data_IF_365106615742
#
_entry.id   IF_365106615742
#
_cell.length_a   1.000
_cell.length_b   1.000
_cell.length_c   1.000
_cell.angle_alpha   90.00
_cell.angle_beta   90.00
_cell.angle_gamma   90.00
#
_symmetry.space_group_name_H-M   'P 1'
#
loop_
_entity.id
_entity.type
_entity.pdbx_description
1 polymer ?
2 polymer ?
3 non-polymer ?
4 non-polymer ?
5 non-polymer ?
6 water ?
#
# COMPACT_ATOMS: atom_id res chain seq x y z
N UNK A 4 -11.95 -3.14 23.58
CA UNK A 4 -10.82 -2.84 22.70
C UNK A 4 -10.37 -1.40 22.92
N UNK A 5 -9.18 -1.24 23.47
CA UNK A 5 -8.65 0.08 23.75
C UNK A 5 -7.68 0.47 22.64
N UNK A 6 -8.21 1.14 21.63
CA UNK A 6 -7.42 1.46 20.43
C UNK A 6 -6.24 2.39 20.74
N UNK A 7 -6.45 3.38 21.59
CA UNK A 7 -5.36 4.29 21.93
C UNK A 7 -4.21 3.55 22.62
N UNK A 8 -4.54 2.63 23.52
CA UNK A 8 -3.53 1.84 24.22
C UNK A 8 -2.75 0.94 23.25
N UNK A 9 -3.48 0.32 22.33
CA UNK A 9 -2.85 -0.53 21.32
C UNK A 9 -1.86 0.27 20.46
N UNK A 10 -2.32 1.43 19.99
CA UNK A 10 -1.45 2.30 19.18
C UNK A 10 -0.21 2.73 19.99
N UNK A 11 -0.42 3.16 21.23
CA UNK A 11 0.71 3.53 22.08
C UNK A 11 1.74 2.40 22.22
N UNK A 12 1.26 1.18 22.45
CA UNK A 12 2.19 0.06 22.59
C UNK A 12 2.94 -0.22 21.29
N UNK A 13 2.24 -0.13 20.15
CA UNK A 13 2.89 -0.36 18.86
C UNK A 13 3.93 0.72 18.57
N UNK A 14 3.68 1.95 19.02
CA UNK A 14 4.58 3.06 18.72
C UNK A 14 5.69 3.22 19.74
N UNK A 15 5.64 2.47 20.84
CA UNK A 15 6.64 2.62 21.91
C UNK A 15 8.03 2.26 21.43
N UNK A 16 8.12 1.48 20.36
CA UNK A 16 9.41 1.05 19.83
C UNK A 16 10.03 2.04 18.83
N UNK A 17 9.41 3.20 18.62
CA UNK A 17 9.99 4.17 17.69
C UNK A 17 11.39 4.61 18.09
N UNK A 18 11.70 4.55 19.38
CA UNK A 18 13.02 4.92 19.85
C UNK A 18 13.94 3.75 20.16
N UNK A 19 13.47 2.53 19.88
CA UNK A 19 14.22 1.33 20.20
C UNK A 19 15.21 0.96 19.12
N UNK A 20 16.24 0.20 19.50
CA UNK A 20 17.07 -0.47 18.52
C UNK A 20 16.13 -1.26 17.59
N UNK A 21 16.27 -1.08 16.28
CA UNK A 21 15.30 -1.73 15.38
C UNK A 21 15.26 -3.25 15.54
N UNK A 22 14.07 -3.81 15.36
CA UNK A 22 13.87 -5.25 15.38
C UNK A 22 13.12 -5.75 16.59
N UNK A 23 12.93 -4.90 17.59
CA UNK A 23 12.19 -5.28 18.80
C UNK A 23 10.73 -5.59 18.48
N UNK A 24 10.21 -6.68 19.04
CA UNK A 24 8.80 -7.02 18.86
C UNK A 24 7.89 -6.23 19.77
N UNK A 25 6.63 -6.10 19.35
CA UNK A 25 5.56 -5.66 20.22
C UNK A 25 4.61 -6.82 20.29
N UNK A 26 4.33 -7.33 21.48
CA UNK A 26 3.43 -8.48 21.59
C UNK A 26 2.12 -8.06 22.25
N UNK A 27 1.16 -7.73 21.40
CA UNK A 27 -0.19 -7.46 21.85
C UNK A 27 -0.85 -8.77 22.29
N UNK A 28 -1.92 -8.67 23.07
CA UNK A 28 -2.69 -9.85 23.45
C UNK A 28 -3.42 -10.38 22.23
N UNK A 29 -3.56 -11.70 22.14
CA UNK A 29 -4.25 -12.30 21.00
C UNK A 29 -5.67 -11.74 20.85
N UNK A 30 -6.38 -11.57 21.95
CA UNK A 30 -7.73 -11.03 21.87
C UNK A 30 -7.77 -9.59 21.32
N UNK A 31 -6.71 -8.82 21.57
CA UNK A 31 -6.62 -7.46 21.03
C UNK A 31 -6.45 -7.49 19.52
N UNK A 32 -5.60 -8.40 19.04
CA UNK A 32 -5.40 -8.53 17.60
C UNK A 32 -6.69 -9.03 16.94
N UNK A 33 -7.35 -10.00 17.57
CA UNK A 33 -8.63 -10.47 17.06
C UNK A 33 -9.61 -9.29 16.95
N UNK A 34 -9.60 -8.43 17.97
CA UNK A 34 -10.46 -7.25 17.99
C UNK A 34 -10.14 -6.28 16.87
N UNK A 35 -8.86 -6.07 16.61
CA UNK A 35 -8.46 -5.23 15.46
C UNK A 35 -9.03 -5.78 14.17
N UNK A 36 -8.94 -7.09 13.99
CA UNK A 36 -9.42 -7.73 12.77
C UNK A 36 -10.93 -7.56 12.65
N UNK A 37 -11.65 -7.79 13.73
CA UNK A 37 -13.10 -7.80 13.67
C UNK A 37 -13.66 -6.39 13.45
N UNK A 38 -13.10 -5.41 14.15
CA UNK A 38 -13.59 -4.04 14.01
C UNK A 38 -13.20 -3.45 12.66
N UNK A 39 -11.96 -3.68 12.23
CA UNK A 39 -11.58 -3.15 10.92
C UNK A 39 -12.39 -3.80 9.80
N UNK A 40 -12.66 -5.10 9.92
CA UNK A 40 -13.47 -5.81 8.94
C UNK A 40 -14.84 -5.15 8.79
N UNK A 41 -15.47 -4.79 9.90
CA UNK A 41 -16.76 -4.13 9.87
C UNK A 41 -16.65 -2.80 9.12
N UNK A 42 -15.58 -2.06 9.39
CA UNK A 42 -15.39 -0.79 8.71
C UNK A 42 -15.16 -0.99 7.20
N UNK A 43 -14.30 -1.95 6.85
CA UNK A 43 -14.06 -2.20 5.43
C UNK A 43 -15.38 -2.51 4.72
N UNK A 44 -16.23 -3.34 5.33
CA UNK A 44 -17.49 -3.70 4.68
C UNK A 44 -18.48 -2.53 4.59
N UNK A 45 -18.36 -1.58 5.51
CA UNK A 45 -19.23 -0.41 5.55
C UNK A 45 -18.84 0.65 4.51
N UNK A 46 -17.63 0.53 3.98
CA UNK A 46 -17.13 1.45 2.97
C UNK A 46 -17.10 0.73 1.61
N UNK A 47 -17.09 1.50 0.51
CA UNK A 47 -17.14 0.88 -0.82
C UNK A 47 -15.89 0.04 -1.13
N UNK A 48 -16.03 -0.95 -1.99
CA UNK A 48 -14.90 -1.76 -2.43
C UNK A 48 -14.03 -0.97 -3.43
N UNK A 49 -14.65 0.01 -4.08
CA UNK A 49 -13.94 1.00 -4.91
C UNK A 49 -14.01 2.33 -4.15
N UNK A 50 -12.92 2.71 -3.48
CA UNK A 50 -12.94 3.92 -2.66
C UNK A 50 -12.96 5.17 -3.54
N UNK A 51 -13.71 6.18 -3.10
CA UNK A 51 -13.70 7.47 -3.79
C UNK A 51 -13.12 8.48 -2.80
N UNK A 52 -11.89 8.91 -3.06
CA UNK A 52 -11.12 9.71 -2.11
C UNK A 52 -10.82 11.09 -2.66
N UNK A 53 -10.57 12.02 -1.74
CA UNK A 53 -10.18 13.38 -2.09
C UNK A 53 -8.79 13.70 -1.56
N UNK A 54 -8.02 14.40 -2.37
CA UNK A 54 -6.74 14.92 -1.95
C UNK A 54 -6.99 16.09 -0.99
N UNK A 55 -6.03 16.41 -0.12
CA UNK A 55 -4.68 15.85 -0.05
C UNK A 55 -4.59 14.49 0.62
N UNK A 56 -3.65 13.70 0.13
CA UNK A 56 -3.32 12.45 0.79
C UNK A 56 -1.97 11.96 0.35
N UNK A 57 -1.40 11.06 1.14
CA UNK A 57 -0.14 10.42 0.80
C UNK A 57 -0.40 8.96 0.47
N UNK A 58 0.19 8.50 -0.62
CA UNK A 58 -0.06 7.14 -1.11
C UNK A 58 1.21 6.32 -0.97
N UNK A 59 1.10 5.14 -0.36
CA UNK A 59 2.27 4.28 -0.11
C UNK A 59 2.10 2.96 -0.82
N UNK A 60 3.22 2.41 -1.28
CA UNK A 60 3.25 1.06 -1.86
C UNK A 60 3.65 0.02 -0.83
N UNK A 61 4.25 -1.08 -1.28
CA UNK A 61 4.44 -2.26 -0.43
C UNK A 61 5.24 -1.97 0.82
N UNK A 62 4.82 -2.58 1.93
CA UNK A 62 5.54 -2.52 3.19
C UNK A 62 6.15 -3.89 3.56
N UNK A 63 5.42 -4.98 3.34
CA UNK A 63 5.95 -6.34 3.51
C UNK A 63 6.60 -6.55 4.88
N UNK A 64 5.92 -6.17 5.94
CA UNK A 64 6.38 -6.53 7.27
C UNK A 64 7.65 -5.83 7.73
N UNK A 65 8.11 -4.82 7.00
CA UNK A 65 9.30 -4.06 7.41
C UNK A 65 8.82 -2.95 8.35
N UNK A 66 8.52 -3.35 9.58
CA UNK A 66 7.81 -2.49 10.51
C UNK A 66 8.57 -1.21 10.84
N UNK A 67 9.87 -1.34 11.09
CA UNK A 67 10.65 -0.16 11.42
C UNK A 67 10.72 0.82 10.26
N UNK A 68 10.72 0.30 9.04
CA UNK A 68 10.62 1.17 7.87
C UNK A 68 9.26 1.87 7.77
N UNK A 69 8.18 1.18 8.15
CA UNK A 69 6.87 1.82 8.22
C UNK A 69 6.93 2.99 9.21
N UNK A 70 7.52 2.76 10.38
CA UNK A 70 7.66 3.84 11.36
C UNK A 70 8.48 5.00 10.80
N UNK A 71 9.53 4.70 10.03
CA UNK A 71 10.35 5.75 9.41
C UNK A 71 9.56 6.51 8.34
N UNK A 72 8.71 5.80 7.61
CA UNK A 72 7.87 6.42 6.58
C UNK A 72 6.89 7.39 7.22
N UNK A 73 6.24 6.95 8.30
CA UNK A 73 5.32 7.84 9.01
C UNK A 73 6.05 9.03 9.65
N UNK A 74 7.28 8.82 10.12
CA UNK A 74 8.05 9.92 10.69
C UNK A 74 8.29 11.01 9.64
N UNK A 75 8.57 10.58 8.43
CA UNK A 75 8.84 11.50 7.32
C UNK A 75 7.53 12.12 6.80
N UNK A 76 6.52 11.29 6.56
CA UNK A 76 5.29 11.78 5.97
C UNK A 76 4.33 12.47 6.94
N UNK A 77 4.51 12.19 8.23
CA UNK A 77 3.62 12.66 9.27
C UNK A 77 2.77 11.50 9.78
N UNK A 78 2.79 11.23 11.07
CA UNK A 78 1.93 10.15 11.59
C UNK A 78 0.46 10.53 11.44
N UNK A 79 -0.38 9.53 11.16
CA UNK A 79 -1.84 9.79 11.15
C UNK A 79 -2.22 10.49 12.46
N UNK A 80 -3.14 11.48 12.42
CA UNK A 80 -3.94 11.92 11.28
C UNK A 80 -3.36 13.20 10.65
N UNK A 81 -2.08 13.47 10.88
CA UNK A 81 -1.49 14.68 10.36
C UNK A 81 -1.54 14.72 8.84
N UNK A 82 -1.42 13.56 8.23
CA UNK A 82 -1.64 13.40 6.80
C UNK A 82 -2.67 12.31 6.62
N UNK A 83 -3.46 12.39 5.55
CA UNK A 83 -4.34 11.29 5.17
C UNK A 83 -3.51 10.30 4.39
N UNK A 84 -3.78 9.01 4.56
CA UNK A 84 -3.01 7.96 3.88
C UNK A 84 -3.90 7.01 3.09
N UNK A 85 -3.37 6.59 1.95
CA UNK A 85 -3.87 5.43 1.21
C UNK A 85 -2.68 4.49 0.99
N UNK A 86 -2.81 3.26 1.50
CA UNK A 86 -1.82 2.20 1.24
C UNK A 86 -2.35 1.28 0.13
N UNK A 87 -1.44 0.79 -0.71
CA UNK A 87 -1.82 0.03 -1.90
C UNK A 87 -1.70 -1.49 -1.71
N UNK A 88 -1.53 -1.95 -0.46
CA UNK A 88 -1.49 -3.37 -0.18
C UNK A 88 -0.13 -3.94 0.17
N UNK A 89 -0.08 -5.25 0.41
CA UNK A 89 1.16 -5.95 0.75
C UNK A 89 1.75 -5.46 2.06
N UNK A 90 0.99 -5.71 3.13
CA UNK A 90 1.38 -5.34 4.48
C UNK A 90 2.19 -6.45 5.11
N UNK A 91 1.94 -7.67 4.67
CA UNK A 91 2.53 -8.86 5.28
C UNK A 91 3.43 -9.60 4.29
N UNK A 92 4.11 -10.62 4.81
CA UNK A 92 5.05 -11.50 4.10
C UNK A 92 6.41 -10.84 3.86
N UNK A 93 7.42 -11.70 3.77
CA UNK A 93 8.81 -11.35 3.40
C UNK A 93 9.61 -10.71 4.53
N UNK A 94 9.06 -9.68 5.16
CA UNK A 94 9.75 -9.00 6.24
C UNK A 94 9.55 -9.74 7.54
N UNK A 95 10.19 -9.24 8.59
CA UNK A 95 10.25 -10.00 9.84
C UNK A 95 9.12 -9.69 10.80
N UNK A 96 8.42 -8.59 10.57
CA UNK A 96 7.40 -8.13 11.51
C UNK A 96 6.10 -7.77 10.81
N UNK A 97 5.55 -8.75 10.11
CA UNK A 97 4.24 -8.58 9.51
C UNK A 97 3.18 -8.27 10.56
N UNK A 98 3.26 -8.90 11.73
CA UNK A 98 2.21 -8.71 12.74
C UNK A 98 2.14 -7.26 13.23
N UNK A 99 3.27 -6.68 13.62
CA UNK A 99 3.25 -5.29 14.09
C UNK A 99 2.77 -4.38 12.98
N UNK A 100 3.21 -4.65 11.75
CA UNK A 100 2.86 -3.82 10.61
C UNK A 100 1.34 -3.81 10.39
N UNK A 101 0.75 -4.99 10.23
CA UNK A 101 -0.69 -5.01 9.97
C UNK A 101 -1.48 -4.53 11.20
N UNK A 102 -1.01 -4.81 12.42
CA UNK A 102 -1.74 -4.34 13.59
C UNK A 102 -1.78 -2.82 13.67
N UNK A 103 -0.66 -2.15 13.39
CA UNK A 103 -0.65 -0.69 13.41
C UNK A 103 -1.58 -0.14 12.33
N UNK A 104 -1.54 -0.73 11.13
CA UNK A 104 -2.36 -0.23 10.03
C UNK A 104 -3.84 -0.42 10.31
N UNK A 105 -4.23 -1.60 10.82
CA UNK A 105 -5.63 -1.82 11.19
C UNK A 105 -6.06 -0.91 12.32
N UNK A 106 -5.17 -0.69 13.30
CA UNK A 106 -5.49 0.22 14.41
C UNK A 106 -5.74 1.64 13.90
N UNK A 107 -4.94 2.10 12.94
CA UNK A 107 -5.16 3.44 12.38
C UNK A 107 -6.44 3.50 11.56
N UNK A 108 -6.79 2.41 10.88
CA UNK A 108 -8.06 2.37 10.13
C UNK A 108 -9.25 2.52 11.09
N UNK A 109 -9.16 1.87 12.25
CA UNK A 109 -10.23 1.97 13.24
C UNK A 109 -10.27 3.36 13.88
N UNK A 110 -9.10 3.91 14.17
CA UNK A 110 -9.01 5.23 14.81
C UNK A 110 -9.44 6.38 13.89
N UNK A 111 -9.04 6.28 12.61
CA UNK A 111 -9.28 7.36 11.64
C UNK A 111 -9.96 6.81 10.38
N UNK A 112 -11.20 6.30 10.53
CA UNK A 112 -11.81 5.54 9.44
C UNK A 112 -12.08 6.35 8.17
N UNK A 113 -12.19 7.66 8.27
CA UNK A 113 -12.42 8.49 7.09
C UNK A 113 -11.17 9.21 6.59
N UNK A 114 -10.02 8.91 7.20
CA UNK A 114 -8.77 9.62 6.86
C UNK A 114 -7.60 8.69 6.63
N UNK A 115 -7.88 7.39 6.58
CA UNK A 115 -6.83 6.40 6.52
C UNK A 115 -7.42 5.20 5.79
N UNK A 116 -6.74 4.75 4.73
CA UNK A 116 -7.30 3.74 3.83
C UNK A 116 -6.27 2.71 3.45
N UNK A 117 -6.73 1.46 3.38
CA UNK A 117 -5.89 0.32 3.02
C UNK A 117 -6.53 -0.45 1.89
N UNK A 118 -5.80 -0.65 0.78
CA UNK A 118 -6.25 -1.56 -0.27
C UNK A 118 -5.70 -2.95 -0.08
N UNK A 119 -6.30 -3.89 -0.78
CA UNK A 119 -5.83 -5.27 -0.77
C UNK A 119 -4.66 -5.47 -1.73
N UNK A 120 -3.58 -6.07 -1.24
CA UNK A 120 -2.51 -6.52 -2.13
C UNK A 120 -2.60 -8.01 -2.41
N UNK A 121 -1.73 -8.50 -3.31
CA UNK A 121 -1.75 -9.93 -3.61
C UNK A 121 -1.29 -10.80 -2.43
N UNK A 122 -0.60 -10.19 -1.46
CA UNK A 122 -0.20 -10.93 -0.24
C UNK A 122 -1.27 -10.96 0.85
N UNK A 123 -2.35 -10.19 0.67
CA UNK A 123 -3.47 -10.27 1.60
C UNK A 123 -4.44 -11.35 1.14
N UNK A 124 -3.91 -12.56 1.05
CA UNK A 124 -4.60 -13.69 0.45
C UNK A 124 -3.98 -14.93 1.05
N UNK A 125 -4.83 -15.85 1.54
CA UNK A 125 -4.31 -16.96 2.32
C UNK A 125 -3.38 -17.86 1.52
N UNK A 126 -3.67 -18.08 0.24
CA UNK A 126 -2.86 -18.98 -0.58
C UNK A 126 -1.42 -18.47 -0.74
N UNK A 127 -1.27 -17.15 -0.71
CA UNK A 127 0.04 -16.52 -0.86
C UNK A 127 0.74 -16.37 0.49
N UNK A 128 0.04 -15.83 1.48
CA UNK A 128 0.71 -15.56 2.75
C UNK A 128 0.85 -16.82 3.61
N UNK A 129 0.27 -17.93 3.15
CA UNK A 129 0.58 -19.24 3.72
C UNK A 129 2.05 -19.60 3.52
N UNK A 130 2.60 -19.19 2.38
CA UNK A 130 3.91 -19.64 1.91
C UNK A 130 5.02 -18.60 2.11
N UNK A 131 4.65 -17.31 2.12
CA UNK A 131 5.67 -16.27 2.11
C UNK A 131 5.91 -15.56 3.43
N UNK A 132 5.42 -16.14 4.53
CA UNK A 132 5.89 -15.76 5.84
C UNK A 132 4.83 -15.51 6.89
N UNK A 133 3.66 -15.00 6.49
CA UNK A 133 2.70 -14.54 7.48
C UNK A 133 2.10 -15.70 8.30
N UNK A 134 1.76 -16.80 7.65
CA UNK A 134 1.29 -17.98 8.36
C UNK A 134 2.31 -18.42 9.39
N UNK A 135 3.58 -18.50 8.98
CA UNK A 135 4.62 -18.97 9.89
C UNK A 135 4.78 -18.02 11.08
N UNK A 136 4.69 -16.72 10.82
CA UNK A 136 4.83 -15.73 11.89
C UNK A 136 3.66 -15.85 12.88
N UNK A 137 2.45 -15.99 12.35
CA UNK A 137 1.27 -16.18 13.20
C UNK A 137 1.38 -17.44 14.03
N UNK A 138 1.79 -18.55 13.41
CA UNK A 138 1.88 -19.82 14.11
C UNK A 138 2.92 -19.76 15.24
N UNK A 139 4.06 -19.11 14.96
CA UNK A 139 5.14 -19.03 15.94
C UNK A 139 4.77 -18.15 17.14
N UNK A 140 4.20 -16.98 16.85
CA UNK A 140 3.96 -16.00 17.90
C UNK A 140 2.61 -16.13 18.57
N UNK A 141 1.64 -16.64 17.83
CA UNK A 141 0.26 -16.78 18.31
C UNK A 141 -0.24 -18.16 17.98
N UNK A 142 -1.21 -18.25 17.08
CA UNK A 142 -1.67 -19.56 16.61
C UNK A 142 -2.33 -19.45 15.24
N UNK A 143 -2.67 -20.60 14.68
CA UNK A 143 -3.25 -20.67 13.35
C UNK A 143 -4.65 -20.04 13.31
N UNK A 144 -5.38 -20.15 14.39
CA UNK A 144 -6.69 -19.51 14.47
C UNK A 144 -6.58 -18.01 14.21
N UNK A 145 -5.55 -17.38 14.74
CA UNK A 145 -5.35 -15.94 14.50
C UNK A 145 -5.10 -15.66 13.02
N UNK A 146 -4.31 -16.50 12.37
CA UNK A 146 -4.06 -16.36 10.94
C UNK A 146 -5.38 -16.45 10.15
N UNK A 147 -6.25 -17.37 10.53
CA UNK A 147 -7.56 -17.48 9.88
C UNK A 147 -8.43 -16.25 10.11
N UNK A 148 -8.34 -15.65 11.29
CA UNK A 148 -9.03 -14.39 11.57
C UNK A 148 -8.52 -13.28 10.67
N UNK A 149 -7.20 -13.19 10.47
CA UNK A 149 -6.65 -12.21 9.53
C UNK A 149 -7.19 -12.44 8.11
N UNK A 150 -7.26 -13.71 7.72
CA UNK A 150 -7.78 -14.04 6.40
C UNK A 150 -9.19 -13.51 6.20
N UNK A 151 -10.05 -13.69 7.20
CA UNK A 151 -11.43 -13.20 7.13
C UNK A 151 -11.48 -11.70 6.97
N UNK A 152 -10.56 -11.01 7.65
CA UNK A 152 -10.46 -9.56 7.57
C UNK A 152 -9.95 -9.14 6.18
N UNK A 153 -8.86 -9.75 5.73
CA UNK A 153 -8.29 -9.42 4.42
C UNK A 153 -9.30 -9.66 3.28
N UNK A 154 -10.16 -10.66 3.46
CA UNK A 154 -11.16 -10.96 2.44
C UNK A 154 -12.17 -9.82 2.25
N UNK A 155 -12.15 -8.85 3.17
CA UNK A 155 -13.06 -7.70 3.09
C UNK A 155 -12.40 -6.39 2.69
N UNK A 156 -11.09 -6.39 2.39
CA UNK A 156 -10.42 -5.15 2.01
C UNK A 156 -10.94 -4.63 0.69
N UNK A 157 -11.00 -3.29 0.55
CA UNK A 157 -11.31 -2.74 -0.79
C UNK A 157 -10.16 -3.00 -1.76
N UNK A 158 -10.46 -2.82 -3.03
CA UNK A 158 -9.63 -3.33 -4.12
C UNK A 158 -8.96 -2.22 -4.92
N UNK A 159 -9.61 -1.06 -4.99
CA UNK A 159 -9.12 0.05 -5.80
C UNK A 159 -9.62 1.34 -5.20
N UNK A 160 -9.00 2.45 -5.61
CA UNK A 160 -9.43 3.78 -5.17
C UNK A 160 -9.27 4.75 -6.32
N UNK A 161 -10.15 5.75 -6.37
CA UNK A 161 -9.99 6.82 -7.34
C UNK A 161 -9.91 8.11 -6.55
N UNK A 162 -8.87 8.89 -6.80
CA UNK A 162 -8.66 10.16 -6.10
C UNK A 162 -9.06 11.33 -7.00
N UNK A 163 -10.05 12.10 -6.53
CA UNK A 163 -10.55 13.30 -7.25
C UNK A 163 -10.92 13.00 -8.71
N UNK A 164 -11.44 11.81 -8.99
CA UNK A 164 -11.81 11.41 -10.35
C UNK A 164 -10.66 11.44 -11.34
N UNK A 165 -9.41 11.42 -10.85
CA UNK A 165 -8.27 11.59 -11.75
C UNK A 165 -7.14 10.60 -11.57
N UNK A 166 -6.97 10.05 -10.37
CA UNK A 166 -5.89 9.07 -10.14
C UNK A 166 -6.52 7.72 -9.77
N UNK A 167 -6.29 6.71 -10.61
CA UNK A 167 -6.80 5.37 -10.34
C UNK A 167 -5.71 4.56 -9.64
N UNK A 168 -6.04 4.02 -8.46
CA UNK A 168 -5.06 3.36 -7.61
C UNK A 168 -5.45 1.92 -7.37
N UNK A 169 -4.48 1.01 -7.50
CA UNK A 169 -4.72 -0.39 -7.16
C UNK A 169 -3.36 -1.01 -6.92
N UNK A 170 -3.35 -2.22 -6.38
CA UNK A 170 -2.07 -2.82 -6.04
C UNK A 170 -1.25 -3.25 -7.26
N UNK A 171 -1.91 -3.98 -8.15
CA UNK A 171 -1.27 -4.61 -9.30
C UNK A 171 -1.41 -3.74 -10.53
N UNK A 172 -2.53 -3.85 -11.22
CA UNK A 172 -2.67 -3.03 -12.40
C UNK A 172 -3.98 -3.22 -13.11
N UNK A 173 -3.98 -2.94 -14.40
CA UNK A 173 -5.19 -2.98 -15.20
C UNK A 173 -5.60 -4.42 -15.53
N UNK A 174 -6.81 -4.58 -16.02
CA UNK A 174 -7.35 -5.87 -16.42
C UNK A 174 -7.98 -5.73 -17.79
N UNK A 175 -7.83 -6.74 -18.66
CA UNK A 175 -8.57 -6.64 -19.93
C UNK A 175 -10.08 -6.67 -19.68
N UNK A 176 -10.50 -7.17 -18.52
CA UNK A 176 -11.91 -7.25 -18.20
C UNK A 176 -12.47 -5.91 -17.73
N UNK A 177 -11.62 -4.95 -17.36
CA UNK A 177 -12.10 -3.72 -16.76
C UNK A 177 -12.55 -2.73 -17.83
N UNK A 178 -13.85 -2.68 -18.03
CA UNK A 178 -14.47 -1.77 -19.00
C UNK A 178 -15.22 -0.64 -18.30
N UNK A 179 -15.86 -0.96 -17.18
CA UNK A 179 -16.64 0.00 -16.41
C UNK A 179 -16.27 -0.11 -14.94
N UNK A 180 -16.15 1.02 -14.26
CA UNK A 180 -15.89 1.00 -12.83
C UNK A 180 -16.96 0.26 -12.04
N UNK A 181 -18.19 0.21 -12.57
CA UNK A 181 -19.23 -0.53 -11.87
C UNK A 181 -18.89 -2.01 -11.73
N UNK A 182 -18.05 -2.54 -12.64
CA UNK A 182 -17.64 -3.94 -12.50
C UNK A 182 -16.87 -4.15 -11.19
N UNK A 183 -16.09 -3.16 -10.76
CA UNK A 183 -15.40 -3.28 -9.49
C UNK A 183 -16.41 -3.18 -8.35
N UNK A 184 -17.34 -2.23 -8.45
CA UNK A 184 -18.34 -2.02 -7.38
C UNK A 184 -19.23 -3.22 -7.13
N UNK A 185 -19.45 -4.02 -8.16
CA UNK A 185 -20.36 -5.15 -8.06
C UNK A 185 -19.73 -6.39 -7.41
N UNK A 186 -18.44 -6.33 -7.15
CA UNK A 186 -17.77 -7.45 -6.50
C UNK A 186 -18.17 -7.53 -5.05
N UNK A 187 -18.72 -8.68 -4.63
CA UNK A 187 -19.18 -8.86 -3.27
C UNK A 187 -18.09 -9.37 -2.31
N UNK A 188 -18.16 -8.92 -1.07
CA UNK A 188 -17.24 -9.33 -0.02
C UNK A 188 -18.02 -9.98 1.12
N UNK A 189 -17.37 -10.87 1.87
CA UNK A 189 -15.98 -11.32 1.73
C UNK A 189 -15.75 -12.16 0.49
N UNK A 190 -14.53 -12.09 -0.03
CA UNK A 190 -14.13 -12.92 -1.15
C UNK A 190 -12.67 -13.27 -1.03
N UNK A 191 -12.30 -14.46 -1.48
CA UNK A 191 -10.91 -14.81 -1.69
C UNK A 191 -10.47 -14.17 -3.00
N UNK A 192 -9.18 -14.23 -3.31
CA UNK A 192 -8.68 -13.75 -4.60
C UNK A 192 -8.72 -14.95 -5.54
N UNK A 193 -9.57 -14.89 -6.57
CA UNK A 193 -9.62 -15.99 -7.54
C UNK A 193 -8.32 -16.14 -8.34
N UNK A 194 -8.12 -17.29 -9.00
CA UNK A 194 -6.88 -17.51 -9.75
C UNK A 194 -6.82 -16.78 -11.10
N UNK A 195 -7.94 -16.18 -11.48
CA UNK A 195 -7.97 -15.33 -12.67
C UNK A 195 -9.19 -14.41 -12.58
N UNK A 196 -9.20 -13.37 -13.40
CA UNK A 196 -10.35 -12.49 -13.51
C UNK A 196 -10.02 -11.08 -13.06
N UNK A 197 -11.04 -10.24 -12.99
CA UNK A 197 -10.88 -8.82 -12.72
C UNK A 197 -10.19 -8.55 -11.39
N UNK A 198 -10.68 -9.14 -10.30
CA UNK A 198 -10.10 -8.94 -8.97
C UNK A 198 -8.64 -9.38 -8.96
N UNK A 199 -8.39 -10.56 -9.50
CA UNK A 199 -7.04 -11.08 -9.61
C UNK A 199 -6.13 -10.07 -10.32
N UNK A 200 -6.56 -9.57 -11.48
CA UNK A 200 -5.72 -8.66 -12.25
C UNK A 200 -5.43 -7.35 -11.49
N UNK A 201 -6.44 -6.83 -10.80
CA UNK A 201 -6.23 -5.60 -10.04
C UNK A 201 -5.17 -5.77 -8.97
N UNK A 202 -4.97 -7.00 -8.49
CA UNK A 202 -3.95 -7.29 -7.49
C UNK A 202 -2.63 -7.79 -8.05
N UNK A 203 -2.63 -8.23 -9.32
CA UNK A 203 -1.51 -9.02 -9.84
C UNK A 203 -0.84 -8.52 -11.12
N UNK A 204 -1.53 -7.73 -11.96
CA UNK A 204 -0.95 -7.43 -13.28
C UNK A 204 0.23 -6.46 -13.20
N UNK A 205 1.03 -6.37 -14.27
CA UNK A 205 2.20 -5.49 -14.32
C UNK A 205 2.27 -4.81 -15.66
N UNK A 206 2.78 -3.57 -15.67
CA UNK A 206 3.09 -2.92 -16.94
C UNK A 206 4.34 -3.53 -17.56
N UNK A 207 4.47 -3.47 -18.88
CA UNK A 207 5.63 -4.03 -19.56
C UNK A 207 5.86 -3.23 -20.83
N UNK A 208 7.06 -2.65 -20.97
CA UNK A 208 7.37 -1.79 -22.13
C UNK A 208 7.40 -2.55 -23.46
N UNK A 209 7.57 -3.86 -23.41
CA UNK A 209 7.71 -4.65 -24.64
C UNK A 209 6.43 -5.32 -25.11
N UNK A 210 5.37 -5.17 -24.33
CA UNK A 210 4.10 -5.79 -24.66
C UNK A 210 3.26 -4.82 -25.48
N UNK A 211 2.59 -5.33 -26.51
CA UNK A 211 1.79 -4.47 -27.37
C UNK A 211 0.46 -4.03 -26.72
N UNK A 212 -0.30 -5.01 -26.29
CA UNK A 212 -1.61 -4.86 -25.66
C UNK A 212 -1.56 -5.60 -24.34
N UNK A 213 -2.14 -6.80 -24.31
CA UNK A 213 -2.08 -7.70 -23.16
C UNK A 213 -1.15 -8.85 -23.46
N UNK A 214 -0.38 -9.27 -22.45
CA UNK A 214 0.53 -10.37 -22.66
C UNK A 214 0.69 -11.27 -21.48
N UNK A 215 1.48 -12.30 -21.71
CA UNK A 215 1.89 -13.24 -20.68
C UNK A 215 2.50 -12.52 -19.48
N UNK A 216 2.17 -12.99 -18.28
CA UNK A 216 2.86 -12.53 -17.07
C UNK A 216 3.58 -13.73 -16.48
N UNK A 217 4.90 -13.67 -16.44
CA UNK A 217 5.64 -14.86 -16.01
C UNK A 217 5.65 -15.06 -14.47
N UNK A 218 4.86 -14.26 -13.74
CA UNK A 218 4.47 -14.65 -12.38
C UNK A 218 3.63 -15.93 -12.40
N UNK A 219 3.05 -16.27 -13.55
CA UNK A 219 2.16 -17.41 -13.67
C UNK A 219 0.73 -17.10 -13.27
N UNK A 220 0.44 -15.81 -13.13
CA UNK A 220 -0.86 -15.29 -12.74
C UNK A 220 -1.07 -14.01 -13.54
N UNK A 221 -2.30 -13.76 -14.00
CA UNK A 221 -2.66 -12.48 -14.58
C UNK A 221 -1.88 -12.16 -15.88
N UNK A 222 -1.68 -10.86 -16.15
CA UNK A 222 -1.22 -10.37 -17.45
C UNK A 222 -0.17 -9.30 -17.26
N UNK A 223 0.56 -9.04 -18.34
CA UNK A 223 1.25 -7.78 -18.52
C UNK A 223 0.43 -6.90 -19.46
N UNK A 224 0.65 -5.59 -19.37
CA UNK A 224 -0.04 -4.66 -20.27
C UNK A 224 0.92 -3.55 -20.72
N UNK A 225 0.72 -3.09 -21.95
CA UNK A 225 1.60 -2.11 -22.55
C UNK A 225 1.15 -0.67 -22.35
N UNK A 226 2.00 0.23 -22.84
CA UNK A 226 1.76 1.66 -22.73
C UNK A 226 0.46 2.08 -23.43
N UNK A 227 0.14 1.45 -24.57
CA UNK A 227 -1.08 1.82 -25.28
C UNK A 227 -2.34 1.49 -24.50
N UNK A 228 -2.30 0.38 -23.76
CA UNK A 228 -3.42 0.02 -22.89
C UNK A 228 -3.62 1.09 -21.82
N UNK A 229 -2.52 1.57 -21.24
CA UNK A 229 -2.62 2.63 -20.23
C UNK A 229 -3.26 3.88 -20.83
N UNK A 230 -2.77 4.32 -21.99
CA UNK A 230 -3.29 5.53 -22.62
C UNK A 230 -4.78 5.40 -22.92
N UNK A 231 -5.19 4.25 -23.44
CA UNK A 231 -6.59 4.04 -23.82
C UNK A 231 -7.49 4.04 -22.58
N UNK A 232 -7.01 3.41 -21.51
CA UNK A 232 -7.75 3.35 -20.26
C UNK A 232 -7.96 4.76 -19.69
N UNK A 233 -6.88 5.54 -19.63
CA UNK A 233 -6.98 6.88 -19.06
C UNK A 233 -7.95 7.73 -19.89
N UNK A 234 -7.84 7.65 -21.22
CA UNK A 234 -8.70 8.48 -22.06
C UNK A 234 -10.17 8.08 -21.91
N UNK A 235 -10.43 6.78 -21.87
CA UNK A 235 -11.80 6.27 -21.78
C UNK A 235 -12.49 6.75 -20.51
N UNK A 236 -11.73 6.80 -19.41
CA UNK A 236 -12.31 7.11 -18.10
C UNK A 236 -12.04 8.53 -17.62
N UNK A 237 -11.46 9.35 -18.49
CA UNK A 237 -11.13 10.74 -18.14
C UNK A 237 -10.24 10.81 -16.90
N UNK A 238 -9.26 9.90 -16.83
CA UNK A 238 -8.30 9.87 -15.73
C UNK A 238 -6.96 10.41 -16.20
N UNK A 239 -6.10 10.82 -15.25
CA UNK A 239 -4.79 11.36 -15.59
C UNK A 239 -3.62 10.43 -15.25
N UNK A 240 -3.80 9.54 -14.27
CA UNK A 240 -2.68 8.77 -13.76
C UNK A 240 -3.17 7.47 -13.15
N UNK A 241 -2.41 6.40 -13.39
CA UNK A 241 -2.55 5.16 -12.64
C UNK A 241 -1.43 5.09 -11.61
N UNK A 242 -1.79 4.80 -10.37
CA UNK A 242 -0.79 4.66 -9.30
C UNK A 242 -0.93 3.25 -8.74
N UNK A 243 0.16 2.49 -8.77
CA UNK A 243 0.13 1.08 -8.38
C UNK A 243 1.44 0.73 -7.68
N UNK A 244 1.58 -0.52 -7.24
CA UNK A 244 2.72 -0.93 -6.44
C UNK A 244 3.28 -2.24 -7.02
N UNK A 245 3.56 -3.25 -6.18
CA UNK A 245 3.69 -4.67 -6.67
C UNK A 245 5.04 -5.05 -7.27
N UNK A 246 5.91 -4.08 -7.58
CA UNK A 246 7.25 -4.38 -8.11
C UNK A 246 8.28 -3.50 -7.45
N UNK A 247 9.43 -4.09 -7.12
CA UNK A 247 10.54 -3.31 -6.57
C UNK A 247 11.06 -2.36 -7.63
N UNK A 248 11.20 -1.09 -7.25
CA UNK A 248 11.76 -0.08 -8.15
C UNK A 248 12.89 0.63 -7.40
N UNK A 249 14.02 0.81 -8.08
CA UNK A 249 15.25 1.24 -7.41
C UNK A 249 15.13 2.54 -6.65
N UNK A 250 14.39 3.49 -7.21
CA UNK A 250 14.29 4.84 -6.62
C UNK A 250 13.06 4.98 -5.73
N UNK A 251 12.34 3.90 -5.48
CA UNK A 251 11.12 3.96 -4.68
C UNK A 251 9.87 4.27 -5.49
N UNK A 252 10.04 5.01 -6.59
CA UNK A 252 8.97 5.22 -7.55
C UNK A 252 9.55 5.12 -8.94
N UNK A 253 8.72 4.76 -9.91
CA UNK A 253 9.14 4.71 -11.30
C UNK A 253 7.97 4.96 -12.21
N UNK A 254 8.17 5.86 -13.17
CA UNK A 254 7.14 6.16 -14.15
C UNK A 254 7.13 5.13 -15.29
N UNK A 255 5.99 5.02 -15.95
CA UNK A 255 5.80 4.19 -17.11
C UNK A 255 4.87 4.94 -18.07
N UNK A 256 5.10 4.76 -19.37
CA UNK A 256 4.23 5.35 -20.39
C UNK A 256 4.13 6.89 -20.27
N UNK A 257 5.26 7.58 -20.35
CA UNK A 257 5.25 9.07 -20.32
C UNK A 257 4.45 9.67 -19.14
N UNK A 258 4.77 9.18 -17.97
CA UNK A 258 4.18 9.61 -16.69
C UNK A 258 2.69 9.34 -16.53
N UNK A 259 2.15 8.46 -17.36
CA UNK A 259 0.75 8.06 -17.26
C UNK A 259 0.50 7.02 -16.17
N UNK A 260 1.55 6.32 -15.76
CA UNK A 260 1.48 5.34 -14.69
C UNK A 260 2.71 5.50 -13.81
N UNK A 261 2.53 5.31 -12.51
CA UNK A 261 3.66 5.28 -11.61
C UNK A 261 3.55 4.04 -10.70
N UNK A 262 4.71 3.43 -10.47
CA UNK A 262 4.85 2.32 -9.50
C UNK A 262 5.50 2.86 -8.23
N UNK A 263 4.90 2.55 -7.07
CA UNK A 263 5.47 2.89 -5.77
C UNK A 263 5.82 1.63 -5.03
N UNK A 264 6.99 1.61 -4.40
CA UNK A 264 7.37 0.49 -3.56
C UNK A 264 7.99 1.12 -2.33
N UNK A 265 7.46 0.80 -1.15
CA UNK A 265 7.76 1.61 0.03
C UNK A 265 8.62 0.91 1.05
N UNK A 266 9.12 -0.28 0.76
CA UNK A 266 9.98 -1.04 1.67
C UNK A 266 11.43 -0.92 1.16
N UNK A 267 12.22 -0.04 1.77
CA UNK A 267 13.60 0.16 1.30
C UNK A 267 14.46 -1.07 1.53
N UNK A 268 15.50 -1.21 0.71
CA UNK A 268 16.42 -2.33 0.82
C UNK A 268 15.65 -3.64 1.04
N UNK A 269 14.74 -3.91 0.13
CA UNK A 269 13.74 -4.94 0.32
C UNK A 269 14.38 -6.29 0.62
N UNK A 270 13.96 -6.89 1.73
CA UNK A 270 14.44 -8.23 2.13
C UNK A 270 15.92 -8.27 2.42
N UNK A 271 16.56 -7.12 2.53
CA UNK A 271 18.01 -7.08 2.62
C UNK A 271 18.68 -7.57 1.33
N UNK A 272 17.92 -7.66 0.24
CA UNK A 272 18.39 -8.24 -1.02
C UNK A 272 18.50 -7.25 -2.16
N UNK A 273 17.70 -6.18 -2.13
CA UNK A 273 17.61 -5.27 -3.27
C UNK A 273 18.21 -3.93 -2.94
N UNK A 274 18.67 -3.20 -3.96
CA UNK A 274 19.27 -1.89 -3.71
C UNK A 274 18.30 -0.72 -3.85
N UNK A 275 17.16 -0.77 -3.18
CA UNK A 275 16.13 0.22 -3.47
C UNK A 275 15.83 1.18 -2.33
N UNK A 276 15.43 2.39 -2.70
CA UNK A 276 14.78 3.29 -1.75
C UNK A 276 13.31 2.93 -1.71
N UNK A 277 12.61 3.47 -0.70
CA UNK A 277 11.16 3.42 -0.66
C UNK A 277 10.62 4.79 -1.01
N UNK A 278 9.40 4.87 -1.53
CA UNK A 278 8.80 6.17 -1.75
C UNK A 278 7.33 6.18 -1.46
N UNK A 279 6.82 7.37 -1.17
CA UNK A 279 5.38 7.59 -1.18
C UNK A 279 5.09 8.77 -2.10
N UNK A 280 3.88 8.82 -2.62
CA UNK A 280 3.47 9.92 -3.48
C UNK A 280 2.52 10.82 -2.68
N UNK A 281 2.94 12.07 -2.47
CA UNK A 281 2.11 13.05 -1.77
C UNK A 281 1.32 13.83 -2.80
N UNK A 282 0.00 13.81 -2.64
CA UNK A 282 -0.88 14.47 -3.60
C UNK A 282 -1.51 15.67 -2.90
N UNK A 283 -1.26 16.89 -3.40
CA UNK A 283 -1.85 18.05 -2.74
C UNK A 283 -3.28 18.33 -3.23
N UNK A 284 -3.92 19.35 -2.67
CA UNK A 284 -5.32 19.62 -2.96
C UNK A 284 -5.59 19.98 -4.42
N UNK A 285 -4.54 20.38 -5.14
CA UNK A 285 -4.64 20.70 -6.56
C UNK A 285 -4.28 19.52 -7.46
N UNK A 286 -3.95 18.38 -6.85
CA UNK A 286 -3.47 17.18 -7.55
C UNK A 286 -2.03 17.34 -8.08
N UNK A 287 -1.27 18.23 -7.46
CA UNK A 287 0.16 18.23 -7.71
C UNK A 287 0.79 17.13 -6.87
N UNK A 288 1.49 16.23 -7.57
CA UNK A 288 2.03 15.00 -6.98
C UNK A 288 3.53 15.11 -6.81
N UNK A 289 3.99 14.85 -5.58
CA UNK A 289 5.42 14.87 -5.27
C UNK A 289 5.83 13.52 -4.70
N UNK A 290 7.12 13.20 -4.78
CA UNK A 290 7.60 11.91 -4.28
C UNK A 290 8.51 12.11 -3.10
N UNK A 291 8.14 11.50 -1.97
CA UNK A 291 8.95 11.55 -0.77
C UNK A 291 9.65 10.22 -0.65
N UNK A 292 10.98 10.29 -0.72
CA UNK A 292 11.83 9.11 -0.80
C UNK A 292 12.51 8.85 0.53
N UNK A 293 12.44 7.60 0.97
CA UNK A 293 13.10 7.14 2.18
C UNK A 293 14.28 6.26 1.74
N UNK A 294 15.48 6.75 1.96
CA UNK A 294 16.68 6.18 1.35
C UNK A 294 17.66 5.70 2.40
N UNK A 295 18.07 4.43 2.32
CA UNK A 295 19.09 3.96 3.26
C UNK A 295 20.46 4.60 2.99
N UNK A 296 21.19 4.90 4.05
CA UNK A 296 22.53 5.47 3.91
C UNK A 296 23.47 4.54 3.14
N UNK B 13 -10.34 23.58 -13.06
CA UNK B 13 -10.47 22.13 -12.97
C UNK B 13 -9.18 21.50 -12.51
N UNK B 14 -9.29 20.53 -11.61
CA UNK B 14 -8.11 19.83 -11.12
C UNK B 14 -7.55 18.86 -12.15
N UNK B 15 -6.23 18.85 -12.28
CA UNK B 15 -5.53 17.99 -13.21
C UNK B 15 -4.24 17.58 -12.53
N UNK B 16 -3.79 16.36 -12.76
CA UNK B 16 -2.52 15.90 -12.19
C UNK B 16 -1.35 16.67 -12.79
N UNK B 17 -0.48 17.18 -11.92
CA UNK B 17 0.83 17.69 -12.31
C UNK B 17 1.86 17.12 -11.34
N UNK B 18 3.14 17.30 -11.64
CA UNK B 18 4.20 16.79 -10.78
C UNK B 18 5.06 17.90 -10.21
N UNK B 19 5.32 17.82 -8.91
CA UNK B 19 6.08 18.84 -8.21
C UNK B 19 7.57 18.68 -8.40
N UNK B 20 8.33 19.64 -7.87
CA UNK B 20 9.77 19.56 -7.90
C UNK B 20 10.27 18.33 -7.14
N UNK B 21 11.46 17.87 -7.48
CA UNK B 21 12.09 16.79 -6.74
C UNK B 21 12.34 17.21 -5.29
N UNK B 22 12.16 16.26 -4.38
CA UNK B 22 12.43 16.49 -2.97
C UNK B 22 13.61 15.64 -2.54
N UNK B 23 14.53 16.25 -1.80
CA UNK B 23 15.68 15.52 -1.28
C UNK B 23 15.21 14.38 -0.39
N UNK B 24 15.87 13.23 -0.48
CA UNK B 24 15.41 12.09 0.32
C UNK B 24 15.62 12.23 1.84
N UNK B 25 14.75 11.59 2.60
CA UNK B 25 15.00 11.37 4.02
C UNK B 25 15.94 10.18 4.10
N UNK B 26 17.13 10.39 4.67
CA UNK B 26 18.15 9.33 4.73
C UNK B 26 18.17 8.72 6.11
N UNK B 27 18.23 7.40 6.16
CA UNK B 27 18.22 6.69 7.44
C UNK B 27 19.28 5.60 7.47
N UNK B 28 19.73 5.29 8.68
CA UNK B 28 20.61 4.16 8.92
C UNK B 28 19.75 3.02 9.44
N UNK B 29 19.83 1.86 8.79
CA UNK B 29 18.99 0.72 9.16
C UNK B 29 19.17 0.30 10.62
N UNK B 30 20.33 0.60 11.19
CA UNK B 30 20.62 0.18 12.56
C UNK B 30 20.18 1.21 13.63
N UNK B 31 19.72 2.38 13.19
CA UNK B 31 19.33 3.44 14.11
C UNK B 31 17.83 3.45 14.37
N UNK B 32 17.42 3.96 15.54
CA UNK B 32 15.98 4.03 15.83
C UNK B 32 15.20 4.79 14.76
N UNK B 33 13.94 4.44 14.62
CA UNK B 33 13.06 5.04 13.63
C UNK B 33 12.82 6.53 13.87
N UNK B 34 13.04 6.99 15.11
CA UNK B 34 12.81 8.40 15.39
C UNK B 34 14.08 9.27 15.30
N UNK B 35 15.16 8.71 14.76
CA UNK B 35 16.37 9.52 14.54
C UNK B 35 16.94 9.36 13.12
N UNK B 36 16.29 10.01 12.14
CA UNK B 36 16.81 9.95 10.76
C UNK B 36 18.17 10.63 10.66
N UNK B 37 19.00 10.20 9.72
CA UNK B 37 20.32 10.80 9.51
C UNK B 37 20.21 12.17 8.85
N UNK B 38 19.31 12.30 7.88
CA UNK B 38 19.12 13.55 7.18
C UNK B 38 17.64 13.71 6.88
N UNK B 39 17.09 14.88 7.21
CA UNK B 39 15.68 15.16 6.93
C UNK B 39 15.47 15.37 5.45
N UNK B 40 14.46 14.71 4.89
CA UNK B 40 14.12 14.91 3.50
C UNK B 40 13.24 16.13 3.25
N UNK B 41 13.12 16.49 1.98
CA UNK B 41 12.25 17.59 1.61
C UNK B 41 10.79 17.25 1.82
N UNK B 42 9.98 18.26 2.12
CA UNK B 42 8.55 18.06 2.26
C UNK B 42 7.82 18.97 1.27
N UNK B 43 6.71 18.49 0.71
CA UNK B 43 6.04 19.28 -0.32
C UNK B 43 5.31 20.47 0.31
N UNK B 44 5.19 21.52 -0.48
CA UNK B 44 4.35 22.65 -0.09
C UNK B 44 3.50 22.99 -1.31
N UNK B 45 2.32 23.54 -1.07
CA UNK B 45 1.41 23.89 -2.17
C UNK B 45 1.96 24.98 -3.07
X LIG C 1 7.55 -7.70 -5.32
X LIG C 1 7.15 -8.54 -6.50
X LIG C 1 7.04 -8.31 -4.04
X LIG C 1 6.22 -9.37 -6.38
X LIG C 1 7.77 -8.40 -7.60
X LIG C 1 5.97 -7.88 -3.55
X LIG C 1 7.67 -9.24 -3.48
X LIG D 1 8.55 -12.17 -20.49
X LIG D 1 9.90 -12.64 -20.51
X LIG D 1 8.13 -11.75 -19.08
X LIG D 1 8.88 -10.62 -18.72
X LIG D 1 6.65 -11.35 -19.00
X LIG D 1 6.16 -11.35 -17.65
X LIG E 1 -4.02 -15.75 -19.19
X LIG E 1 -4.17 -17.13 -18.92
X LIG E 1 -3.87 -15.01 -17.87
X LIG E 1 -2.83 -15.59 -17.11
X LIG E 1 -5.20 -15.07 -17.14
X LIG E 1 -5.04 -14.65 -15.79
X LIG F 1 -3.06 -16.62 -7.10
X LIG F 1 -3.16 -17.73 -7.94
X LIG F 1 -4.48 -16.09 -6.93
X LIG F 1 -4.75 -15.12 -7.92
X LIG F 1 -4.68 -15.59 -5.52
X LIG F 1 -5.25 -16.61 -4.73
X LIG G 1 -14.82 6.71 2.67
X LIG G 1 -14.43 8.03 2.35
X LIG G 1 -15.48 6.03 1.47
X LIG G 1 -16.78 6.56 1.28
X LIG G 1 -14.68 6.27 0.20
X LIG G 1 -15.49 5.92 -0.90
X LIG H 1 -0.71 14.79 1.64
X LIG H 1 -0.54 15.74 0.63
X LIG H 1 -1.28 15.29 2.95
X LIG H 1 -1.72 16.62 2.89
X LIG H 1 -2.37 14.33 3.43
X LIG H 1 -3.57 14.90 3.91
X LIG I 1 8.00 -0.50 -15.13
X LIG I 1 8.18 0.83 -14.72
X LIG I 1 7.47 -1.30 -13.94
X LIG I 1 7.47 -2.66 -14.27
X LIG I 1 8.38 -1.08 -12.74
X LIG I 1 9.67 -1.59 -13.03
X LIG J 1 -15.31 7.43 -9.86
#
# INVERSE_FOLDING_TARGET
GHMLNIDSIIQRLLEVRGSKPGKNVQLQENEIRGLCLKSREIFLSQPILLELEAPLKICGDIHGQYYDLLRLFEYGGFPPESNYLFLGDYVDRGKQSLETICLLLAYKIKYPENFFLLRGNHECASINRIYGFYDECKRRYNIKLWKTFTDCFNCLPIAAIVDEKIFCCHGGLSPDLQSMEQIRRIMRPTDVPDQGLLCDLLWSDPDKDVLGWGENDRGVSFTFGAEVVAKFLHKHDLDLICRAHQVVEDGYEFFAKRQLVTLFSAPNYCGEFDNAGAMMSVDETLMCSFQILKPAEKKKPNATR
GAMGYAFLNMRKRKRVTFGEDLSPEVFDESLPANTPLRKGGTPVCK
MLI C1 C2 C3 O6 O7 O8 O9
GOL C1 O1 C2 O2 C3 O3
GOL C1 O1 C2 O2 C3 O3
GOL C1 O1 C2 O2 C3 O3
GOL C1 O1 C2 O2 C3 O3
GOL C1 O1 C2 O2 C3 O3
GOL C1 O1 C2 O2 C3 O3
NA NA
#
